data_IF_244593003351
#
_entry.id   IF_244593003351
#
_cell.length_a   1.000
_cell.length_b   1.000
_cell.length_c   1.000
_cell.angle_alpha   90.00
_cell.angle_beta   90.00
_cell.angle_gamma   90.00
#
_symmetry.space_group_name_H-M   'P 1'
#
loop_
_entity.id
_entity.type
_entity.pdbx_description
1 polymer ?
#
# COMPACT_ATOMS: atom_id res chain seq x y z
N UNK A 1 -32.02 59.46 16.63
CA UNK A 1 -31.79 58.78 15.14
C UNK A 1 -30.20 57.95 14.94
N UNK A 2 -29.45 58.86 14.95
CA UNK A 2 -28.33 58.33 14.06
C UNK A 2 -27.56 56.88 15.06
N UNK A 3 -27.38 56.94 16.16
CA UNK A 3 -27.07 55.87 17.50
C UNK A 3 -28.07 54.54 16.75
N UNK A 4 -29.22 54.58 16.56
CA UNK A 4 -30.01 53.43 15.77
C UNK A 4 -29.74 53.28 14.60
N UNK A 5 -29.40 53.58 13.68
CA UNK A 5 -28.73 53.74 12.30
C UNK A 5 -27.24 52.77 12.20
N UNK A 6 -26.27 53.43 13.17
CA UNK A 6 -25.03 53.02 13.42
C UNK A 6 -25.13 51.31 14.13
N UNK A 7 -26.21 51.58 14.76
CA UNK A 7 -26.36 49.81 15.44
C UNK A 7 -26.89 48.99 14.21
N UNK A 8 -27.84 49.36 13.52
CA UNK A 8 -28.14 49.15 12.41
C UNK A 8 -27.54 48.23 11.27
N UNK A 9 -26.40 49.58 11.15
CA UNK A 9 -25.27 48.75 9.93
C UNK A 9 -24.05 47.90 10.89
N UNK A 10 -24.21 48.35 12.01
CA UNK A 10 -22.91 46.81 12.52
C UNK A 10 -23.55 46.17 12.94
N UNK A 11 -24.65 45.51 12.83
CA UNK A 11 -25.43 44.35 12.90
C UNK A 11 -25.23 43.66 11.52
N UNK A 12 -25.67 44.46 10.34
CA UNK A 12 -25.34 44.27 9.20
C UNK A 12 -23.95 43.41 8.88
N UNK A 13 -23.00 43.69 9.23
CA UNK A 13 -21.72 43.53 8.95
C UNK A 13 -21.23 42.23 9.43
N UNK A 14 -22.05 41.94 10.74
CA UNK A 14 -22.26 40.82 11.33
C UNK A 14 -22.58 39.93 10.72
N UNK A 15 -23.99 39.81 9.88
CA UNK A 15 -24.02 39.22 8.61
C UNK A 15 -23.88 38.34 7.40
N UNK A 16 -22.84 39.76 7.15
CA UNK A 16 -21.86 39.15 5.90
C UNK A 16 -20.92 38.08 6.27
N UNK A 17 -20.50 37.62 7.33
CA UNK A 17 -19.55 36.39 7.34
C UNK A 17 -19.35 35.33 6.96
N UNK A 18 -20.56 34.93 6.59
CA UNK A 18 -20.91 33.26 5.90
C UNK A 18 -20.63 32.76 4.43
N UNK A 19 -19.06 33.05 4.01
CA UNK A 19 -19.01 33.18 2.89
C UNK A 19 -18.11 32.05 2.58
N UNK A 20 -17.71 31.17 2.87
CA UNK A 20 -16.03 30.16 2.77
C UNK A 20 -16.78 29.33 2.84
N UNK A 21 -17.72 28.97 3.17
CA UNK A 21 -17.53 27.08 3.39
C UNK A 21 -17.99 25.94 2.56
N UNK A 22 -17.97 26.25 1.07
CA UNK A 22 -17.56 26.02 -0.49
C UNK A 22 -16.36 25.29 -0.34
N UNK A 23 -15.25 25.83 -0.02
CA UNK A 23 -13.95 25.63 -0.10
C UNK A 23 -13.47 24.93 0.85
N UNK A 24 -14.29 24.39 1.62
CA UNK A 24 -13.62 23.24 2.38
C UNK A 24 -14.17 21.97 2.41
N UNK A 25 -15.14 21.66 1.30
CA UNK A 25 -15.38 20.35 0.83
C UNK A 25 -14.86 20.09 -0.13
N UNK A 26 -14.58 18.56 -0.11
CA UNK A 26 -13.71 17.69 -1.53
C UNK A 26 -15.21 17.53 -2.54
N UNK A 27 -14.52 16.88 -3.31
CA UNK A 27 -15.20 16.77 -4.63
C UNK A 27 -16.74 17.71 -4.76
N UNK A 28 -17.04 18.84 -5.16
CA UNK A 28 -17.76 19.44 -5.12
C UNK A 28 -18.24 19.32 -6.74
N UNK A 29 -17.71 18.67 -8.04
CA UNK A 29 -17.99 18.86 -9.13
C UNK A 29 -18.76 17.48 -9.58
N UNK A 30 -19.91 17.38 -9.06
CA UNK A 30 -21.42 16.54 -9.36
C UNK A 30 -21.19 16.25 -10.65
N UNK A 31 -20.92 17.27 -11.59
CA UNK A 31 -21.15 17.31 -13.43
C UNK A 31 -20.19 15.69 -14.30
N UNK A 32 -19.33 15.51 -12.85
CA UNK A 32 -18.02 14.97 -13.97
C UNK A 32 -18.20 12.92 -13.03
N UNK A 33 -18.47 12.69 -12.32
CA UNK A 33 -19.27 11.76 -11.41
C UNK A 33 -20.39 11.04 -12.55
N UNK A 34 -20.93 11.25 -13.49
CA UNK A 34 -21.44 10.75 -14.32
C UNK A 34 -20.92 9.69 -15.53
N UNK A 35 -19.35 10.46 -15.66
CA UNK A 35 -18.64 9.92 -16.34
C UNK A 35 -17.78 8.67 -15.93
N UNK A 36 -17.74 8.71 -14.65
CA UNK A 36 -16.69 7.51 -13.77
C UNK A 36 -17.59 6.35 -14.19
N UNK A 37 -16.48 5.40 -15.57
CA UNK A 37 -16.95 4.80 -15.74
C UNK A 37 -16.13 3.27 -14.62
N UNK A 38 -17.03 2.45 -14.03
CA UNK A 38 -16.22 1.69 -13.16
C UNK A 38 -14.70 1.69 -13.28
N UNK A 39 -14.06 2.21 -12.71
CA UNK A 39 -12.26 2.12 -12.56
C UNK A 39 -12.09 0.89 -12.88
N UNK A 40 -11.56 0.52 -13.78
CA UNK A 40 -10.91 -0.74 -14.06
C UNK A 40 -10.09 -0.96 -12.34
N UNK A 41 -10.23 -2.17 -11.91
CA UNK A 41 -9.52 -2.54 -10.22
C UNK A 41 -8.25 -2.64 -11.51
N UNK A 42 -7.03 -1.66 -10.69
CA UNK A 42 -5.52 -1.56 -11.28
C UNK A 42 -5.35 -2.33 -10.24
N UNK A 43 -4.94 -3.68 -11.50
CA UNK A 43 -3.70 -4.86 -10.71
C UNK A 43 -2.29 -3.91 -10.15
N UNK A 44 -2.00 -4.42 -9.36
CA UNK A 44 -0.18 -4.01 -9.04
C UNK A 44 0.34 -4.68 -9.82
N UNK A 45 1.21 -4.52 -10.91
CA UNK A 45 2.35 -5.37 -11.01
C UNK A 45 4.02 -5.54 -10.85
N UNK A 46 4.52 -6.41 -10.58
CA UNK A 46 5.85 -6.48 -10.08
C UNK A 46 6.54 -5.54 -10.95
N UNK A 47 7.49 -4.93 -10.60
CA UNK A 47 8.52 -4.29 -11.30
C UNK A 47 10.24 -4.51 -10.66
N UNK A 48 10.73 -4.09 -10.99
CA UNK A 48 11.96 -3.92 -10.99
C UNK A 48 12.43 -3.44 -9.69
N UNK A 49 13.32 -3.70 -8.36
CA UNK A 49 13.60 -3.44 -7.49
C UNK A 49 12.52 -3.28 -6.69
N UNK A 50 11.13 -3.81 -6.62
CA UNK A 50 10.26 -4.29 -5.47
C UNK A 50 11.04 -5.14 -4.79
N UNK A 51 10.16 -4.82 -3.37
CA UNK A 51 10.57 -5.90 -2.39
C UNK A 51 9.19 -6.64 -1.92
N UNK A 52 9.60 -8.05 -2.50
CA UNK A 52 8.32 -9.22 -2.05
C UNK A 52 8.71 -9.70 -0.98
N UNK A 53 7.63 -9.89 -0.06
CA UNK A 53 7.24 -11.11 0.76
C UNK A 53 7.02 -12.25 0.26
N UNK A 54 7.71 -13.40 0.18
CA UNK A 54 7.13 -14.70 -0.14
C UNK A 54 7.00 -16.00 0.99
N UNK A 55 5.59 -15.68 0.98
CA UNK A 55 5.61 -17.21 2.00
C UNK A 55 4.95 -18.87 1.65
N UNK A 56 5.66 -19.41 1.79
CA UNK A 56 5.15 -21.09 1.09
C UNK A 56 4.93 -21.32 2.43
N UNK A 57 3.70 -22.46 2.39
CA UNK A 57 2.98 -23.06 3.43
C UNK A 57 2.62 -24.56 2.77
N UNK A 58 2.97 -25.51 3.57
CA UNK A 58 2.75 -26.92 3.06
C UNK A 58 1.92 -27.55 4.49
N UNK A 59 1.48 -28.77 4.30
CA UNK A 59 1.17 -29.25 5.71
C UNK A 59 2.05 -29.69 6.54
N UNK A 60 3.25 -30.02 5.67
CA UNK A 60 4.30 -30.56 6.43
C UNK A 60 5.29 -29.17 6.14
N UNK A 61 5.54 -28.85 7.49
CA UNK A 61 6.45 -27.60 7.99
C UNK A 61 7.98 -27.52 7.23
N UNK A 62 8.57 -28.86 7.66
CA UNK A 62 10.05 -29.29 6.90
C UNK A 62 9.99 -29.22 5.52
N UNK A 63 8.83 -29.39 4.59
CA UNK A 63 9.06 -29.59 3.66
C UNK A 63 9.37 -28.13 2.85
N UNK A 64 8.72 -27.44 3.14
CA UNK A 64 8.57 -26.16 2.79
C UNK A 64 10.18 -25.32 3.14
N UNK A 65 10.89 -25.88 4.08
CA UNK A 65 11.95 -25.35 4.78
C UNK A 65 13.42 -24.85 3.83
N UNK A 66 13.67 -25.63 2.90
CA UNK A 66 14.50 -25.49 2.22
C UNK A 66 14.42 -24.26 1.08
N UNK A 67 13.36 -24.21 0.74
CA UNK A 67 13.05 -22.55 0.03
C UNK A 67 13.33 -21.02 0.15
N UNK A 68 13.03 -21.35 1.69
CA UNK A 68 13.60 -20.34 2.49
C UNK A 68 15.26 -19.64 2.89
N UNK A 69 15.38 -18.42 2.56
CA UNK A 69 16.92 -18.64 3.07
C UNK A 69 17.44 -18.50 4.18
N UNK A 70 18.37 -19.40 4.17
CA UNK A 70 18.54 -19.62 5.34
C UNK A 70 19.84 -18.25 6.02
N UNK A 71 19.46 -17.51 6.78
CA UNK A 71 20.18 -16.67 7.60
C UNK A 71 20.93 -17.32 8.51
N UNK A 72 22.19 -17.42 8.32
CA UNK A 72 23.34 -17.99 9.22
C UNK A 72 22.89 -18.02 10.77
N UNK A 73 21.83 -19.00 11.17
CA UNK A 73 21.77 -18.95 12.71
C UNK A 73 21.54 -20.72 12.47
N UNK A 74 22.53 -20.54 14.16
CA UNK A 74 22.24 -22.30 14.67
C UNK A 74 21.11 -22.90 14.62
N UNK A 75 21.72 -24.36 14.11
CA UNK A 75 20.66 -25.60 13.90
C UNK A 75 19.54 -25.43 15.14
N UNK A 76 19.24 -25.07 16.00
CA UNK A 76 18.00 -25.36 17.06
C UNK A 76 17.00 -24.99 17.05
N UNK A 77 16.53 -23.64 16.82
CA UNK A 77 15.87 -22.79 16.62
C UNK A 77 14.13 -23.04 15.60
N UNK A 78 14.63 -23.67 14.15
CA UNK A 78 13.66 -23.36 13.22
C UNK A 78 12.27 -23.77 13.11
N UNK A 79 12.48 -24.96 13.99
CA UNK A 79 11.20 -25.84 14.25
C UNK A 79 10.05 -25.62 14.67
N UNK A 80 10.73 -24.82 16.76
CA UNK A 80 9.87 -24.10 17.15
C UNK A 80 9.24 -22.78 16.84
N UNK A 81 9.28 -21.75 16.10
CA UNK A 81 9.65 -20.48 15.88
C UNK A 81 8.92 -20.01 14.56
N UNK A 82 8.23 -20.96 13.93
CA UNK A 82 7.32 -20.97 12.50
C UNK A 82 5.81 -20.44 13.50
N UNK A 83 5.88 -20.26 14.51
CA UNK A 83 4.36 -20.29 14.95
C UNK A 83 4.69 -18.39 15.81
N UNK A 84 6.09 -18.22 16.10
CA UNK A 84 6.09 -17.00 16.85
C UNK A 84 6.80 -16.10 16.12
N UNK A 85 6.88 -16.27 14.23
CA UNK A 85 7.53 -15.30 13.53
C UNK A 85 6.67 -14.11 13.58
N UNK A 86 7.55 -13.11 15.09
CA UNK A 86 7.27 -11.73 15.15
C UNK A 86 7.94 -11.16 14.33
N UNK A 87 7.63 -9.47 14.20
CA UNK A 87 7.66 -8.69 12.96
C UNK A 87 9.30 -8.58 12.27
N UNK A 88 10.67 -9.22 13.51
CA UNK A 88 11.43 -8.86 12.73
C UNK A 88 12.18 -10.30 12.08
N UNK A 89 11.27 -11.09 11.77
CA UNK A 89 11.77 -12.29 11.08
C UNK A 89 11.00 -12.11 9.60
N UNK A 90 10.36 -11.44 9.57
CA UNK A 90 9.50 -10.84 8.26
C UNK A 90 10.55 -10.49 7.00
N UNK A 91 11.43 -9.82 7.56
CA UNK A 91 12.32 -9.88 6.64
C UNK A 91 13.57 -10.85 6.07
N UNK A 92 13.27 -12.47 6.50
CA UNK A 92 13.75 -13.07 6.16
C UNK A 92 13.27 -13.99 4.81
N UNK A 93 11.72 -13.55 4.38
CA UNK A 93 10.81 -13.93 3.70
C UNK A 93 10.73 -12.65 2.41
N UNK A 94 12.21 -11.56 2.55
CA UNK A 94 11.84 -10.78 1.56
C UNK A 94 12.80 -10.84 0.79
N UNK A 95 12.33 -10.83 -0.85
CA UNK A 95 13.04 -11.28 -1.71
C UNK A 95 12.97 -9.77 -3.12
N UNK A 96 14.37 -9.41 -3.35
CA UNK A 96 14.51 -8.19 -4.08
C UNK A 96 14.21 -8.70 -5.62
N UNK A 97 13.02 -7.57 -6.31
CA UNK A 97 13.60 -8.26 -7.94
C UNK A 97 14.66 -7.05 -8.19
N UNK A 98 15.47 -8.08 -9.31
CA UNK A 98 16.29 -7.74 -9.55
C UNK A 98 16.26 -6.62 -11.01
N UNK A 99 17.40 -5.83 -11.55
CA UNK A 99 17.20 -5.18 -12.69
C UNK A 99 16.83 -6.00 -14.19
N UNK A 100 16.81 -7.06 -13.92
CA UNK A 100 16.06 -7.90 -14.69
C UNK A 100 14.89 -8.48 -14.46
N UNK A 101 13.98 -8.04 -13.83
CA UNK A 101 13.44 -8.42 -13.24
C UNK A 101 12.57 -10.05 -12.42
N UNK A 102 14.21 -10.31 -11.86
CA UNK A 102 13.52 -11.49 -11.27
C UNK A 102 14.09 -11.23 -10.09
N UNK A 103 13.68 -12.50 -8.93
CA UNK A 103 14.15 -13.05 -7.90
C UNK A 103 14.66 -14.02 -7.91
N UNK A 104 15.58 -14.25 -6.81
CA UNK A 104 15.89 -15.58 -6.10
C UNK A 104 15.80 -16.36 -5.26
N UNK A 105 15.25 -17.48 -5.50
CA UNK A 105 14.46 -18.25 -4.68
C UNK A 105 15.51 -19.42 -4.40
N UNK A 106 15.73 -19.97 -3.29
CA UNK A 106 16.32 -21.17 -2.90
C UNK A 106 15.80 -22.53 -3.70
N UNK A 107 16.55 -23.06 -4.17
CA UNK A 107 16.63 -24.23 -4.80
C UNK A 107 16.02 -23.97 -5.85
N UNK A 108 14.94 -23.33 -6.55
CA UNK A 108 14.35 -22.44 -7.87
C UNK A 108 15.41 -22.33 -8.49
N UNK A 109 16.27 -21.02 -7.83
CA UNK A 109 17.01 -19.69 -8.73
C UNK A 109 16.17 -18.94 -9.15
N UNK A 110 16.74 -18.32 -10.10
CA UNK A 110 16.59 -17.18 -10.90
C UNK A 110 14.74 -17.36 -11.41
N UNK A 111 14.25 -16.79 -11.04
CA UNK A 111 12.37 -16.09 -11.55
C UNK A 111 12.01 -15.32 -12.01
N UNK A 112 11.84 -14.90 -13.23
CA UNK A 112 11.47 -13.82 -13.95
C UNK A 112 9.65 -13.60 -13.54
N UNK A 113 9.58 -12.62 -13.16
CA UNK A 113 8.38 -12.49 -12.15
C UNK A 113 7.97 -10.86 -12.68
N UNK A 114 8.49 -10.06 -13.12
CA UNK A 114 8.63 -8.52 -13.62
C UNK A 114 7.20 -8.51 -14.69
N UNK A 115 6.40 -7.78 -14.65
CA UNK A 115 5.30 -7.56 -15.37
C UNK A 115 3.69 -8.63 -14.81
N UNK A 116 4.42 -9.72 -13.76
CA UNK A 116 3.68 -10.04 -13.51
C UNK A 116 2.28 -9.47 -12.41
N UNK A 117 1.05 -9.83 -12.25
CA UNK A 117 0.79 -9.65 -10.69
C UNK A 117 0.94 -10.59 -9.77
N UNK A 118 0.44 -10.04 -8.38
CA UNK A 118 0.90 -10.85 -7.27
C UNK A 118 0.15 -12.38 -7.56
N UNK A 119 -0.78 -12.34 -8.17
CA UNK A 119 -1.59 -13.82 -8.63
C UNK A 119 -1.29 -14.23 -8.98
N UNK A 120 -0.34 -14.13 -10.09
CA UNK A 120 0.32 -14.88 -11.96
C UNK A 120 1.64 -15.10 -11.17
N UNK A 121 2.05 -14.26 -10.00
CA UNK A 121 3.39 -14.54 -9.22
C UNK A 121 2.96 -15.78 -8.47
N UNK A 122 2.16 -15.53 -7.56
CA UNK A 122 1.72 -16.65 -7.06
C UNK A 122 1.58 -18.35 -7.90
N UNK A 123 0.46 -18.20 -8.83
CA UNK A 123 0.28 -19.40 -9.51
C UNK A 123 1.91 -19.56 -10.03
N UNK A 124 2.75 -18.99 -11.02
CA UNK A 124 3.84 -19.48 -11.46
C UNK A 124 4.71 -20.19 -10.52
N UNK A 125 4.93 -19.43 -8.83
CA UNK A 125 5.81 -20.25 -7.86
C UNK A 125 5.38 -21.49 -7.70
N UNK A 126 3.72 -21.58 -7.76
CA UNK A 126 3.16 -22.51 -7.17
C UNK A 126 3.16 -23.82 -8.24
N UNK A 127 3.47 -23.64 -9.33
CA UNK A 127 3.65 -24.29 -10.46
C UNK A 127 5.21 -24.90 -10.34
N UNK A 128 6.43 -23.77 -10.23
CA UNK A 128 8.00 -24.67 -10.22
C UNK A 128 7.89 -25.20 -9.00
N UNK A 129 6.89 -25.40 -7.86
CA UNK A 129 7.67 -25.41 -6.27
C UNK A 129 6.98 -26.85 -6.96
N UNK A 130 5.60 -27.42 -7.44
CA UNK A 130 4.98 -28.76 -7.81
C UNK A 130 5.87 -30.04 -7.53
N UNK A 131 7.17 -29.85 -8.64
CA UNK A 131 7.48 -30.84 -8.45
C UNK A 131 8.75 -31.42 -7.56
N UNK A 132 8.79 -30.73 -6.53
CA UNK A 132 9.61 -30.44 -5.20
C UNK A 132 8.72 -30.85 -4.10
N UNK A 133 7.77 -31.13 -3.80
CA UNK A 133 6.54 -31.32 -2.87
C UNK A 133 5.53 -32.08 -3.30
N UNK A 134 5.53 -33.32 -2.41
CA UNK A 134 4.10 -33.98 -2.50
C UNK A 134 2.96 -33.37 -2.93
N UNK A 135 2.72 -32.46 -1.98
CA UNK A 135 1.52 -31.77 -2.05
C UNK A 135 1.43 -30.22 -2.58
N UNK A 136 0.31 -29.93 -3.32
CA UNK A 136 0.66 -28.26 -4.06
C UNK A 136 0.71 -27.37 -2.72
N UNK A 137 1.72 -26.45 -3.08
CA UNK A 137 1.74 -25.40 -1.47
C UNK A 137 0.96 -24.36 -1.42
N UNK A 138 0.17 -23.74 -0.70
CA UNK A 138 0.20 -22.70 -1.11
C UNK A 138 0.87 -21.22 -0.84
N UNK A 139 1.28 -20.79 -1.65
CA UNK A 139 1.82 -19.91 -2.25
C UNK A 139 1.46 -18.45 -2.22
N UNK A 140 1.70 -16.68 -1.04
CA UNK A 140 0.99 -16.16 -0.80
C UNK A 140 2.43 -14.83 -1.24
N UNK A 141 2.20 -14.19 -1.69
CA UNK A 141 3.30 -13.32 -2.01
C UNK A 141 2.33 -11.85 -1.91
N UNK A 142 3.15 -11.09 -1.12
CA UNK A 142 3.07 -9.46 -0.46
C UNK A 142 3.96 -8.57 -1.25
N UNK A 143 3.94 -7.20 -1.65
CA UNK A 143 4.82 -6.19 -1.57
C UNK A 143 5.02 -6.02 -0.37
N UNK A 144 6.42 -5.81 -0.21
CA UNK A 144 7.10 -5.13 1.18
C UNK A 144 7.54 -3.56 1.43
N UNK A 145 7.37 -3.51 0.27
CA UNK A 145 8.01 -1.64 0.00
C UNK A 145 6.87 -0.73 -0.44
N UNK A 146 5.69 -0.93 -0.13
CA UNK A 146 4.77 -0.34 -0.67
C UNK A 146 4.47 1.43 -0.12
N UNK A 147 4.89 2.46 -1.07
CA UNK A 147 4.65 3.30 -0.51
C UNK A 147 4.66 4.64 -1.32
N UNK A 148 3.61 5.79 -0.46
CA UNK A 148 3.29 6.89 -1.57
C UNK A 148 3.74 8.09 -0.78
N UNK A 149 3.96 9.35 -1.55
CA UNK A 149 3.92 10.29 -1.09
C UNK A 149 3.17 11.58 -0.99
N UNK A 150 3.01 12.06 -0.34
CA UNK A 150 2.05 13.33 -0.09
C UNK A 150 2.56 14.71 0.20
N UNK A 151 2.64 15.37 -1.40
CA UNK A 151 2.92 16.78 -1.12
C UNK A 151 2.20 17.65 -1.00
N UNK A 152 2.62 18.84 -0.96
CA UNK A 152 1.75 19.95 -1.30
C UNK A 152 1.23 20.37 0.05
N UNK A 153 0.16 21.37 0.73
CA UNK A 153 -0.78 22.11 1.32
C UNK A 153 -1.45 21.23 2.54
N UNK A 154 -0.74 20.00 2.78
CA UNK A 154 -0.94 19.19 3.83
C UNK A 154 -0.29 19.09 5.16
N UNK A 155 -0.92 19.15 6.32
CA UNK A 155 -0.44 19.28 7.65
C UNK A 155 0.75 18.63 7.62
N UNK A 156 0.58 17.07 7.51
CA UNK A 156 2.31 16.64 7.31
C UNK A 156 2.45 15.56 6.34
N UNK A 157 3.35 16.52 5.22
CA UNK A 157 4.01 16.05 4.08
C UNK A 157 5.17 15.03 4.37
N UNK A 158 4.89 13.95 3.72
CA UNK A 158 6.19 13.18 3.68
C UNK A 158 5.79 12.03 3.16
N UNK A 159 6.80 10.61 2.86
CA UNK A 159 6.34 9.18 2.43
C UNK A 159 6.15 8.73 3.32
N UNK A 160 4.63 7.90 3.14
CA UNK A 160 4.22 6.42 4.04
C UNK A 160 4.38 5.56 3.89
N UNK A 161 4.75 4.52 4.21
CA UNK A 161 4.69 3.14 4.30
C UNK A 161 3.27 2.65 4.27
N UNK A 162 2.77 1.63 3.66
CA UNK A 162 1.18 0.71 3.26
C UNK A 162 1.76 -0.76 3.83
N UNK A 163 1.34 -1.33 4.96
CA UNK A 163 1.08 -2.41 4.85
C UNK A 163 -0.09 -3.23 4.08
N UNK A 164 -1.39 -2.14 3.39
CA UNK A 164 -2.18 -3.31 2.54
C UNK A 164 -1.83 -3.09 0.99
N UNK A 165 -3.03 -3.56 0.23
CA UNK A 165 -2.29 -3.69 -1.51
C UNK A 165 -2.55 -2.54 -2.40
N UNK A 166 -3.56 -1.77 -1.74
CA UNK A 166 -4.03 -0.18 -2.16
C UNK A 166 -4.19 0.62 -0.83
N UNK A 167 -3.98 1.96 -1.77
CA UNK A 167 -4.31 2.71 -0.68
C UNK A 167 -5.31 4.29 -1.39
N UNK A 168 -6.49 4.66 -0.35
CA UNK A 168 -7.12 5.34 -1.54
C UNK A 168 -6.64 6.89 -0.84
N UNK A 169 -7.19 7.97 -2.01
CA UNK A 169 -6.85 9.34 -1.74
C UNK A 169 -7.01 10.06 -0.45
N UNK A 170 -8.45 9.48 -0.13
CA UNK A 170 -8.92 9.51 1.36
C UNK A 170 -7.85 9.36 2.74
N UNK A 171 -7.66 8.46 2.61
CA UNK A 171 -6.73 7.26 3.38
C UNK A 171 -4.98 7.78 3.39
N UNK A 172 -4.85 8.23 2.10
CA UNK A 172 -3.18 9.56 2.32
C UNK A 172 -3.66 10.73 2.35
N UNK A 173 -4.83 11.24 2.52
CA UNK A 173 -4.81 12.97 2.56
C UNK A 173 -4.57 12.58 4.17
N UNK A 174 -5.95 11.51 5.30
CA UNK A 174 -6.30 11.38 6.26
C UNK A 174 -4.90 10.86 6.92
N UNK A 175 -3.81 9.94 6.58
CA UNK A 175 -2.46 9.89 7.01
C UNK A 175 -1.42 10.94 7.23
N UNK A 176 -1.67 12.17 6.05
CA UNK A 176 -0.86 13.21 5.99
C UNK A 176 -1.46 14.52 6.99
N UNK A 177 -2.89 14.22 7.75
CA UNK A 177 -3.10 14.98 8.71
C UNK A 177 -3.93 15.55 7.77
N UNK A 178 -4.70 15.64 6.77
CA UNK A 178 -5.47 16.37 6.08
C UNK A 178 -5.01 17.61 5.37
N UNK A 179 -5.62 18.25 4.44
CA UNK A 179 -5.19 19.25 4.32
C UNK A 179 -5.19 20.84 4.86
N UNK A 180 -4.74 21.74 4.52
CA UNK A 180 -4.10 22.97 5.14
C UNK A 180 -5.39 24.16 4.90
N UNK A 181 -5.76 25.04 5.63
CA UNK A 181 -6.86 25.96 5.56
C UNK A 181 -6.22 26.73 4.18
N UNK A 182 -5.38 26.78 4.06
CA UNK A 182 -4.51 27.40 2.42
C UNK A 182 -4.61 26.82 1.43
N UNK A 183 -4.87 25.32 1.64
CA UNK A 183 -5.19 24.26 0.43
C UNK A 183 -6.15 24.29 -0.84
N UNK A 184 -6.15 24.21 -2.03
CA UNK A 184 -7.48 24.17 -2.60
C UNK A 184 -7.55 22.69 -2.83
N UNK A 185 -8.91 22.58 -2.44
CA UNK A 185 -9.57 21.17 -2.39
C UNK A 185 -10.01 20.24 -3.44
N UNK A 186 -10.19 21.46 -4.67
CA UNK A 186 -10.96 21.43 -5.63
C UNK A 186 -9.81 20.18 -7.16
N UNK A 187 -8.66 20.75 -6.73
CA UNK A 187 -7.73 20.25 -7.12
C UNK A 187 -6.42 19.65 -6.68
N UNK A 188 -6.71 18.30 -6.51
CA UNK A 188 -5.95 16.72 -5.85
C UNK A 188 -6.00 16.30 -6.75
N UNK A 189 -4.42 16.01 -7.16
CA UNK A 189 -3.97 15.16 -8.35
C UNK A 189 -3.19 14.05 -7.79
#
# INVERSE_FOLDING_TARGET
>A
MKIKLLALSLAALFLASCGSYHKSLYMQNDSDINHITTGQLYDFRIMPKDELTIVISTTDPEASAPFYRKIGQSKENISSNMQNLGMNDAKLLTYLVDNAGCIDLPVLGMIKVNGLTVRECENLLREKLAPYLKESPNVTVRNANYKYSVLGEVSKPGTYSVSSEKVTLFEALAQAGDMTLNSVREDVQ
#
